data_IF_755050645942
#
_entry.id   IF_755050645942
#
_cell.length_a   1.000
_cell.length_b   1.000
_cell.length_c   1.000
_cell.angle_alpha   90.00
_cell.angle_beta   90.00
_cell.angle_gamma   90.00
#
_symmetry.space_group_name_H-M   'P 1'
#
loop_
_entity.id
_entity.type
_entity.pdbx_description
1 polymer ?
#
# COMPACT_ATOMS: atom_id res chain seq x y z
N UNK A 1 -31.10 -21.76 -19.40
CA UNK A 1 -30.07 -20.66 -18.16
C UNK A 1 -29.68 -19.27 -18.90
N UNK A 2 -29.73 -18.42 -18.39
CA UNK A 2 -30.23 -17.23 -18.57
C UNK A 2 -28.84 -16.33 -18.82
N UNK A 3 -28.59 -15.71 -19.64
CA UNK A 3 -26.95 -15.34 -19.85
C UNK A 3 -26.77 -13.85 -18.91
N UNK A 4 -27.67 -13.92 -18.50
CA UNK A 4 -27.89 -12.46 -17.03
C UNK A 4 -27.85 -12.81 -15.89
N UNK A 5 -28.38 -13.95 -15.60
CA UNK A 5 -28.22 -14.00 -13.85
C UNK A 5 -26.47 -14.56 -13.50
N UNK A 6 -25.82 -15.46 -14.14
CA UNK A 6 -24.76 -15.51 -13.77
C UNK A 6 -23.53 -14.27 -13.74
N UNK A 7 -24.09 -13.36 -14.34
CA UNK A 7 -23.48 -11.97 -14.78
C UNK A 7 -23.84 -10.87 -13.38
N UNK A 8 -24.69 -11.12 -13.36
CA UNK A 8 -25.32 -10.29 -11.99
C UNK A 8 -25.25 -10.59 -10.76
N UNK A 9 -24.73 -12.23 -10.50
CA UNK A 9 -24.12 -12.63 -9.44
C UNK A 9 -22.73 -12.43 -9.58
N UNK A 10 -21.72 -12.23 -10.35
CA UNK A 10 -20.17 -11.81 -10.30
C UNK A 10 -20.48 -10.93 -9.66
N UNK A 11 -20.75 -9.82 -10.40
CA UNK A 11 -20.71 -8.37 -10.39
C UNK A 11 -21.21 -7.93 -8.62
N UNK A 12 -22.38 -9.15 -8.15
CA UNK A 12 -22.17 -8.65 -6.46
C UNK A 12 -21.22 -9.57 -5.61
N UNK A 13 -21.10 -10.26 -6.22
CA UNK A 13 -19.71 -10.83 -5.34
C UNK A 13 -18.48 -10.13 -5.19
N UNK A 14 -18.06 -9.78 -6.54
CA UNK A 14 -17.05 -8.53 -6.69
C UNK A 14 -17.18 -7.64 -5.73
N UNK A 15 -17.94 -6.63 -5.58
CA UNK A 15 -18.20 -5.56 -4.84
C UNK A 15 -18.36 -5.71 -3.30
N UNK A 16 -18.72 -7.25 -2.95
CA UNK A 16 -18.38 -7.64 -1.63
C UNK A 16 -17.04 -8.24 -1.29
N UNK A 17 -16.16 -8.73 -2.56
CA UNK A 17 -14.71 -8.86 -1.96
C UNK A 17 -14.26 -7.53 -2.16
N UNK A 18 -14.50 -6.27 -2.89
CA UNK A 18 -14.03 -5.04 -2.87
C UNK A 18 -14.33 -4.34 -1.62
N UNK A 19 -15.52 -4.50 -0.89
CA UNK A 19 -16.05 -3.98 0.26
C UNK A 19 -14.60 -4.73 1.43
N UNK A 20 -14.46 -5.75 1.25
CA UNK A 20 -13.40 -6.66 2.11
C UNK A 20 -12.04 -6.25 1.81
N UNK A 21 -11.60 -5.91 0.67
CA UNK A 21 -9.99 -5.52 0.49
C UNK A 21 -10.54 -3.32 0.80
N UNK A 22 -11.16 -2.98 0.33
CA UNK A 22 -11.51 -1.68 1.45
C UNK A 22 -11.15 -1.56 2.94
N UNK A 23 -12.33 -2.63 3.67
CA UNK A 23 -11.81 -2.49 4.55
C UNK A 23 -10.84 -3.49 5.40
N UNK A 24 -9.93 -4.25 4.40
CA UNK A 24 -8.57 -4.67 4.62
C UNK A 24 -7.74 -3.63 4.44
N UNK A 25 -7.74 -2.81 3.67
CA UNK A 25 -6.65 -1.43 4.14
C UNK A 25 -7.09 -0.99 4.81
N UNK A 26 -8.53 0.19 4.89
CA UNK A 26 -8.66 0.59 6.26
C UNK A 26 -8.27 -0.21 7.48
N UNK A 27 -7.63 -1.52 7.77
CA UNK A 27 -7.80 -1.86 9.06
C UNK A 27 -5.98 -2.17 8.91
N UNK A 28 -5.46 -1.81 7.80
CA UNK A 28 -3.92 -2.11 7.70
C UNK A 28 -3.39 -0.49 8.29
N UNK A 29 -4.05 0.81 7.99
CA UNK A 29 -3.03 1.87 7.74
C UNK A 29 -4.14 2.92 8.99
N UNK A 30 -5.38 2.86 9.31
CA UNK A 30 -6.17 3.48 10.32
C UNK A 30 -4.86 3.76 11.63
N UNK A 31 -3.92 2.99 11.75
CA UNK A 31 -2.78 2.89 12.74
C UNK A 31 -2.04 4.08 12.80
N UNK A 32 -1.77 4.81 11.57
CA UNK A 32 -1.30 6.02 11.46
C UNK A 32 -1.55 7.14 11.95
N UNK A 33 -3.03 7.19 12.18
CA UNK A 33 -3.87 8.80 12.36
C UNK A 33 -3.38 8.02 14.56
N UNK A 34 -3.90 7.11 14.84
CA UNK A 34 -3.48 7.16 16.40
C UNK A 34 -1.93 6.74 16.60
N UNK A 35 -0.58 7.21 15.74
CA UNK A 35 0.54 6.84 16.25
C UNK A 35 0.78 8.46 17.31
N UNK A 36 0.26 9.62 16.94
CA UNK A 36 0.53 10.56 18.51
C UNK A 36 -0.59 10.21 19.58
N UNK A 37 -1.69 9.56 19.21
CA UNK A 37 -2.92 9.37 20.42
C UNK A 37 -1.65 8.37 21.46
N UNK A 38 -1.22 7.37 21.00
CA UNK A 38 -0.29 6.21 21.32
C UNK A 38 0.71 6.90 22.48
N UNK A 39 1.45 8.02 21.66
CA UNK A 39 2.33 8.66 22.22
C UNK A 39 1.91 9.29 23.37
N UNK A 40 1.10 10.25 23.52
CA UNK A 40 0.97 10.67 24.40
C UNK A 40 -0.40 9.98 24.96
N UNK A 41 -1.05 9.99 24.70
CA UNK A 41 -2.48 8.87 25.78
C UNK A 41 -1.45 7.45 26.49
N UNK A 42 -1.20 7.12 25.13
CA UNK A 42 -0.16 5.51 25.83
C UNK A 42 0.99 5.63 26.74
N UNK A 43 1.78 6.88 26.37
CA UNK A 43 2.64 7.10 27.32
C UNK A 43 3.99 5.94 26.34
N UNK A 44 3.75 5.57 24.91
CA UNK A 44 4.85 5.01 24.28
C UNK A 44 5.66 5.54 23.56
N UNK A 45 6.99 5.21 23.44
CA UNK A 45 8.25 6.04 23.45
C UNK A 45 7.93 5.94 21.32
N UNK A 46 8.77 6.14 21.12
CA UNK A 46 8.33 7.16 19.56
C UNK A 46 9.00 6.00 18.85
N UNK A 47 10.49 4.88 19.61
CA UNK A 47 10.92 4.39 18.75
C UNK A 47 9.78 2.68 19.03
N UNK A 48 8.92 2.52 19.94
CA UNK A 48 7.75 2.00 19.94
C UNK A 48 6.97 1.95 18.67
N UNK A 49 6.25 3.20 18.69
CA UNK A 49 5.39 3.22 17.69
C UNK A 49 5.51 2.90 16.09
N UNK A 50 6.84 3.55 16.43
CA UNK A 50 7.52 3.34 14.62
C UNK A 50 7.71 1.97 14.46
N UNK A 51 8.63 1.34 15.57
CA UNK A 51 8.69 -0.25 15.62
C UNK A 51 7.25 -0.85 15.22
N UNK A 52 6.07 -0.52 15.51
CA UNK A 52 4.81 -0.83 15.12
C UNK A 52 4.49 -0.90 13.39
N UNK A 53 5.61 0.17 13.10
CA UNK A 53 5.19 0.05 11.39
C UNK A 53 6.37 -1.14 10.77
N UNK A 54 7.50 -1.09 11.04
CA UNK A 54 8.41 -1.86 10.92
C UNK A 54 7.95 -3.63 11.31
N UNK A 55 7.21 -3.93 12.65
CA UNK A 55 7.46 -5.22 12.52
C UNK A 55 5.95 -5.65 11.94
N UNK A 56 5.00 -4.55 11.26
CA UNK A 56 3.90 -4.96 10.57
C UNK A 56 4.18 -5.55 9.45
N UNK A 57 4.91 -5.09 8.43
CA UNK A 57 5.46 -5.33 7.59
C UNK A 57 6.30 -7.11 7.51
N UNK A 58 6.81 -7.03 8.54
CA UNK A 58 7.46 -8.84 9.00
C UNK A 58 6.33 -9.34 9.24
N UNK A 59 5.27 -9.34 9.52
CA UNK A 59 4.23 -10.28 9.46
C UNK A 59 3.19 -10.16 8.14
N UNK A 60 3.33 -8.94 7.35
CA UNK A 60 2.95 -9.06 6.32
C UNK A 60 3.39 -9.92 5.34
N UNK A 61 5.01 -9.98 5.37
CA UNK A 61 5.42 -10.36 4.00
C UNK A 61 4.99 -12.31 3.54
N UNK A 62 5.41 -12.85 4.90
CA UNK A 62 4.31 -14.04 4.91
C UNK A 62 3.04 -14.15 3.82
N UNK A 63 2.24 -13.38 4.35
CA UNK A 63 0.74 -13.72 3.74
C UNK A 63 0.68 -13.30 2.88
N UNK A 64 1.63 -12.08 2.69
CA UNK A 64 1.86 -11.64 0.85
C UNK A 64 2.55 -12.68 -0.10
N UNK A 65 3.07 -13.31 0.33
CA UNK A 65 4.20 -14.14 -0.58
C UNK A 65 3.11 -15.74 -0.59
N UNK A 66 2.97 -16.30 0.44
CA UNK A 66 1.98 -17.68 0.52
C UNK A 66 0.57 -17.58 0.18
N UNK A 67 0.09 -16.33 0.38
CA UNK A 67 -1.63 -16.39 0.46
C UNK A 67 -1.76 -16.56 -0.98
N UNK A 68 -1.24 -16.46 -1.91
CA UNK A 68 -1.67 -16.54 -3.71
C UNK A 68 -1.81 -17.64 -3.67
N UNK A 69 -0.66 -18.59 -3.51
CA UNK A 69 -0.43 -20.19 -3.90
C UNK A 69 -1.06 -20.89 -2.77
N UNK A 70 -1.50 -20.10 -1.47
CA UNK A 70 -2.04 -21.39 -0.72
C UNK A 70 -4.16 -20.66 -1.17
N UNK A 71 -4.74 -19.64 -1.60
CA UNK A 71 -6.07 -19.45 -2.14
C UNK A 71 -6.30 -20.05 -3.47
N UNK A 72 -4.97 -20.59 -4.34
CA UNK A 72 -5.18 -21.59 -5.87
C UNK A 72 -5.15 -22.56 -4.80
N UNK A 73 -4.62 -23.16 -3.97
CA UNK A 73 -4.95 -24.65 -3.58
C UNK A 73 -6.46 -25.19 -2.39
N UNK A 74 -6.78 -24.25 -1.64
CA UNK A 74 -7.87 -23.89 -0.94
C UNK A 74 -8.96 -23.43 -1.17
N UNK A 75 -8.57 -22.02 -2.42
CA UNK A 75 -9.94 -21.27 -2.61
C UNK A 75 -9.55 -19.57 -2.24
N UNK A 76 -10.01 -18.81 -2.90
CA UNK A 76 -9.48 -17.43 -2.63
C UNK A 76 -10.41 -16.88 -1.65
N UNK A 77 -11.25 -17.14 -1.36
CA UNK A 77 -12.18 -16.85 -0.61
C UNK A 77 -12.11 -17.45 1.19
N UNK A 78 -11.63 -18.32 1.19
CA UNK A 78 -10.93 -18.81 2.48
C UNK A 78 -10.12 -18.15 2.93
N UNK A 79 -9.33 -17.84 2.39
CA UNK A 79 -7.83 -16.95 2.75
C UNK A 79 -8.04 -15.39 2.77
N UNK A 80 -9.15 -14.78 2.17
CA UNK A 80 -9.44 -13.91 2.30
C UNK A 80 -10.12 -13.31 3.90
N UNK A 81 -11.28 -14.25 4.13
CA UNK A 81 -12.37 -14.57 5.14
C UNK A 81 -10.98 -14.73 6.35
N UNK A 82 -10.42 -15.51 6.72
CA UNK A 82 -8.81 -15.55 7.46
C UNK A 82 -8.33 -14.53 7.80
N UNK A 83 -7.25 -13.84 6.50
CA UNK A 83 -7.12 -12.86 6.62
C UNK A 83 -7.79 -11.76 7.31
N UNK A 84 -8.48 -11.15 6.45
CA UNK A 84 -9.10 -10.20 6.93
C UNK A 84 -10.03 -10.68 8.84
N UNK A 85 -10.23 -11.69 9.33
CA UNK A 85 -10.69 -12.03 10.95
C UNK A 85 -9.31 -11.69 11.68
N UNK A 86 -8.29 -12.05 10.98
CA UNK A 86 -7.11 -12.23 11.55
C UNK A 86 -6.72 -10.93 12.31
N UNK A 87 -6.25 -10.05 11.09
CA UNK A 87 -6.41 -8.58 10.81
C UNK A 87 -7.35 -7.70 11.66
N UNK A 88 -8.74 -7.83 11.98
CA UNK A 88 -9.65 -7.60 12.99
C UNK A 88 -9.15 -7.87 14.57
N UNK A 89 -8.97 -9.43 14.60
CA UNK A 89 -8.48 -10.02 15.95
C UNK A 89 -7.92 -8.79 16.61
N UNK A 90 -6.32 -8.79 15.59
CA UNK A 90 -4.85 -7.91 16.12
C UNK A 90 -5.54 -6.46 16.13
N UNK A 91 -6.07 -5.81 15.28
CA UNK A 91 -7.15 -4.65 15.98
C UNK A 91 -7.58 -4.60 17.51
N UNK A 92 -8.70 -5.33 17.52
CA UNK A 92 -9.30 -5.28 18.89
C UNK A 92 -8.37 -5.75 19.86
N UNK A 93 -7.15 -6.63 19.96
CA UNK A 93 -6.22 -6.94 20.48
C UNK A 93 -5.44 -5.47 20.98
N UNK A 94 -5.12 -4.87 20.24
CA UNK A 94 -5.04 -3.37 20.74
C UNK A 94 -5.60 -2.16 20.68
N UNK A 95 -6.82 -2.62 20.82
CA UNK A 95 -7.97 -1.83 21.43
C UNK A 95 -7.95 -2.42 22.91
N UNK A 96 -7.62 -3.17 23.64
CA UNK A 96 -7.78 -3.40 24.91
C UNK A 96 -6.34 -3.68 25.59
N UNK A 97 -5.55 -3.55 24.52
CA UNK A 97 -4.03 -3.87 24.96
C UNK A 97 -3.20 -2.55 24.46
N UNK A 98 -3.08 -1.56 24.87
CA UNK A 98 -2.51 -0.63 24.64
C UNK A 98 -0.83 -0.48 25.18
N UNK A 99 -0.06 -1.27 25.68
CA UNK A 99 0.94 -1.40 25.99
C UNK A 99 2.07 -1.48 25.11
N UNK A 100 3.51 -1.88 24.80
CA UNK A 100 4.90 -1.80 23.93
C UNK A 100 4.02 -3.14 23.42
N UNK A 101 4.13 -4.17 24.39
CA UNK A 101 4.19 -5.46 23.63
C UNK A 101 2.88 -5.62 23.32
N UNK A 102 1.74 -5.45 23.62
CA UNK A 102 0.18 -5.63 22.95
C UNK A 102 0.29 -4.79 21.54
N UNK A 103 0.93 -4.03 21.28
CA UNK A 103 0.83 -2.43 20.21
C UNK A 103 1.70 -3.34 19.27
N UNK A 104 3.02 -4.01 19.18
CA UNK A 104 4.25 -4.93 18.52
C UNK A 104 3.34 -6.00 18.06
N UNK A 105 3.15 -6.71 19.01
CA UNK A 105 2.26 -8.27 18.91
C UNK A 105 0.95 -8.01 17.84
N UNK A 106 -0.03 -6.64 18.23
CA UNK A 106 -1.33 -6.62 17.63
C UNK A 106 -0.90 -6.21 16.45
N UNK A 107 0.10 -5.76 16.10
CA UNK A 107 0.88 -4.80 14.25
C UNK A 107 1.60 -6.52 13.87
N UNK A 108 1.84 -7.27 14.61
CA UNK A 108 2.61 -8.11 13.42
C UNK A 108 1.41 -9.37 13.43
N UNK A 109 0.38 -9.39 14.21
CA UNK A 109 -0.97 -10.14 13.85
C UNK A 109 -1.81 -9.78 12.67
N UNK A 110 -1.64 -8.26 12.39
CA UNK A 110 -2.39 -7.36 11.99
C UNK A 110 -1.65 -7.94 10.10
N UNK A 111 -0.38 -7.42 10.28
CA UNK A 111 0.74 -7.74 9.22
C UNK A 111 -0.37 -8.93 8.66
N UNK A 112 0.13 -9.96 9.01
CA UNK A 112 0.13 -11.43 8.81
C UNK A 112 -1.16 -11.54 8.06
N UNK A 113 -2.79 -10.94 8.81
CA UNK A 113 -3.56 -10.98 8.33
C UNK A 113 -4.18 -10.44 7.02
N UNK A 114 -3.83 -9.06 6.85
CA UNK A 114 -3.55 -8.10 5.90
C UNK A 114 -3.10 -8.42 4.58
N UNK A 115 -1.66 -9.47 4.88
CA UNK A 115 -0.47 -9.78 3.34
C UNK A 115 -1.57 -10.90 2.96
N UNK A 116 -2.28 -11.52 3.81
CA UNK A 116 -3.13 -12.73 3.06
C UNK A 116 -4.37 -12.35 2.25
N UNK A 117 -5.23 -11.81 3.00
CA UNK A 117 -6.49 -10.77 2.37
C UNK A 117 -6.12 -10.06 1.08
N UNK A 118 -4.88 -9.75 1.42
CA UNK A 118 -4.86 -8.62 -0.02
C UNK A 118 -4.13 -9.23 -1.07
N UNK A 119 -3.20 -10.60 -0.90
CA UNK A 119 -3.30 -11.34 -1.81
C UNK A 119 -4.08 -12.08 -2.63
N UNK A 120 -4.85 -13.16 -1.78
CA UNK A 120 -5.94 -13.85 -1.95
C UNK A 120 -7.21 -13.18 -2.51
N UNK A 121 -7.53 -11.86 -1.95
CA UNK A 121 -8.24 -11.03 -2.76
C UNK A 121 -8.23 -10.32 -3.77
N UNK A 122 -6.72 -10.06 -4.36
CA UNK A 122 -6.24 -9.54 -5.66
C UNK A 122 -6.94 -10.93 -6.87
N UNK A 123 -6.42 -11.98 -5.90
CA UNK A 123 -6.61 -13.15 -7.12
C UNK A 123 -8.11 -13.21 -7.52
N UNK A 124 -8.78 -13.06 -5.97
CA UNK A 124 -10.57 -13.66 -6.12
C UNK A 124 -11.02 -12.54 -7.06
N UNK A 125 -10.32 -10.99 -7.16
CA UNK A 125 -10.75 -9.99 -8.07
C UNK A 125 -10.49 -10.25 -9.30
N UNK A 126 -9.54 -11.07 -9.62
CA UNK A 126 -9.20 -11.28 -11.21
C UNK A 126 -10.04 -12.24 -11.69
N UNK A 127 -10.35 -13.26 -10.85
CA UNK A 127 -11.40 -14.05 -11.20
C UNK A 127 -12.31 -13.73 -11.42
N UNK A 128 -13.34 -12.63 -10.87
CA UNK A 128 -13.91 -11.95 -11.06
C UNK A 128 -14.32 -11.72 -12.31
N UNK A 129 -13.16 -10.46 -12.70
CA UNK A 129 -12.85 -9.46 -13.80
C UNK A 129 -11.81 -9.00 -14.56
N UNK A 130 -11.08 -10.25 -14.76
CA UNK A 130 -9.80 -10.21 -14.82
C UNK A 130 -9.18 -9.39 -14.67
N UNK A 131 -8.14 -8.87 -15.28
CA UNK A 131 -7.19 -7.33 -15.07
C UNK A 131 -8.08 -6.19 -14.94
N UNK A 132 -9.07 -5.92 -15.16
CA UNK A 132 -9.73 -4.69 -14.64
C UNK A 132 -10.17 -5.27 -13.00
N UNK A 133 -10.12 -5.98 -12.74
CA UNK A 133 -10.88 -6.72 -11.64
C UNK A 133 -9.97 -6.27 -10.24
N UNK A 134 -8.28 -6.96 -10.67
CA UNK A 134 -6.96 -6.40 -10.12
C UNK A 134 -6.72 -5.17 -10.20
N UNK A 135 -7.06 -4.36 -11.57
CA UNK A 135 -6.49 -2.77 -11.28
C UNK A 135 -7.92 -1.98 -10.10
N UNK A 136 -9.22 -2.10 -10.32
CA UNK A 136 -10.26 -1.86 -9.24
C UNK A 136 -10.01 -2.69 -7.96
N UNK A 137 -9.56 -3.74 -7.86
CA UNK A 137 -8.93 -4.19 -6.07
C UNK A 137 -8.46 -3.35 -5.82
N UNK A 138 -7.01 -2.91 -6.54
CA UNK A 138 -5.96 -2.09 -6.15
C UNK A 138 -6.78 -0.54 -5.72
N UNK A 139 -7.22 -0.13 -6.63
CA UNK A 139 -7.55 1.35 -6.19
C UNK A 139 -8.58 1.40 -5.06
N UNK A 140 -9.34 -0.02 -4.82
CA UNK A 140 -10.60 0.03 -3.67
C UNK A 140 -9.40 0.13 -2.20
N UNK A 141 -8.45 -0.87 -2.18
CA UNK A 141 -7.65 -1.04 -1.03
C UNK A 141 -7.04 0.16 -1.08
N UNK A 142 -6.04 0.93 -2.06
CA UNK A 142 -6.00 2.49 -1.23
C UNK A 142 -6.97 3.13 -0.92
N UNK A 143 -7.85 3.29 -1.28
CA UNK A 143 -8.85 4.45 -0.85
C UNK A 143 -8.85 4.00 0.47
N UNK A 144 -9.16 2.55 0.87
CA UNK A 144 -9.15 1.92 2.05
C UNK A 144 -7.64 2.72 3.21
N UNK A 145 -6.65 2.41 2.43
CA UNK A 145 -5.74 2.98 3.34
C UNK A 145 -5.37 4.44 3.14
N UNK A 146 -6.46 5.04 2.37
CA UNK A 146 -6.37 6.63 2.81
C UNK A 146 -7.37 7.22 3.64
N UNK A 147 -8.57 6.25 3.98
CA UNK A 147 -9.81 7.06 4.40
C UNK A 147 -10.20 6.81 5.84
N UNK A 148 -9.12 5.66 6.55
CA UNK A 148 -8.90 4.77 7.07
C UNK A 148 -8.27 5.33 8.13
N UNK A 149 -7.00 6.05 8.06
CA UNK A 149 -6.53 6.85 8.89
C UNK A 149 -7.51 8.46 8.97
N UNK A 150 -8.17 8.77 8.26
CA UNK A 150 -9.10 9.99 8.46
C UNK A 150 -10.08 9.70 9.30
N UNK A 151 -10.72 8.89 9.12
CA UNK A 151 -11.58 8.39 9.73
C UNK A 151 -11.56 8.19 10.94
N UNK A 152 -10.30 7.14 11.11
CA UNK A 152 -9.61 7.26 13.22
C UNK A 152 -8.80 8.48 13.34
N UNK A 153 -8.62 9.57 12.70
CA UNK A 153 -8.47 11.29 13.05
C UNK A 153 -9.39 11.45 13.42
N UNK A 154 -10.94 11.77 12.96
CA UNK A 154 -11.45 12.61 12.94
C UNK A 154 -12.41 11.76 14.64
N UNK A 155 -12.73 10.64 14.61
CA UNK A 155 -13.02 9.77 15.86
C UNK A 155 -11.65 9.95 17.15
N UNK A 156 -10.49 10.26 17.23
CA UNK A 156 -9.75 10.45 18.07
C UNK A 156 -9.64 11.73 18.46
N UNK A 157 -10.07 12.74 17.24
CA UNK A 157 -10.18 14.38 17.48
C UNK A 157 -11.54 14.58 18.82
N UNK A 158 -12.70 14.27 17.84
CA UNK A 158 -14.24 14.43 18.68
C UNK A 158 -14.27 13.53 20.41
N UNK A 159 -13.67 12.58 20.26
CA UNK A 159 -13.91 11.62 21.27
C UNK A 159 -13.12 12.15 22.76
N UNK A 160 -13.23 12.11 23.63
CA UNK A 160 -12.31 12.31 25.07
C UNK A 160 -11.42 11.07 24.95
N UNK A 161 -10.11 11.43 25.47
CA UNK A 161 -8.57 10.71 25.43
C UNK A 161 -8.93 9.13 25.41
N UNK A 162 -9.35 9.11 26.42
CA UNK A 162 -9.40 6.80 26.89
C UNK A 162 -10.44 6.42 25.26
N UNK A 163 -11.71 7.27 25.37
CA UNK A 163 -12.73 6.22 23.62
C UNK A 163 -11.29 6.62 22.58
N UNK A 164 -11.01 8.36 22.32
CA UNK A 164 -10.60 8.16 21.44
C UNK A 164 -9.39 7.27 21.24
N UNK A 165 -8.72 6.50 21.73
CA UNK A 165 -7.36 5.76 21.47
C UNK A 165 -8.00 4.81 21.05
N UNK A 166 -8.94 3.77 21.92
CA UNK A 166 -10.01 2.66 21.91
C UNK A 166 -11.13 2.59 20.24
N UNK A 167 -11.76 3.53 20.00
CA UNK A 167 -13.25 3.20 19.09
C UNK A 167 -12.68 3.58 17.98
N UNK A 168 -11.19 3.92 17.11
CA UNK A 168 -11.08 3.62 16.05
C UNK A 168 -10.63 1.82 15.38
N UNK A 169 -9.47 1.71 17.38
CA UNK A 169 -9.57 0.16 16.75
C UNK A 169 -10.66 -1.07 16.52
N UNK A 170 -11.71 -0.47 17.53
CA UNK A 170 -12.95 -1.22 17.27
C UNK A 170 -14.02 -0.72 15.95
N UNK A 171 -13.85 0.24 15.43
CA UNK A 171 -14.30 1.07 14.11
C UNK A 171 -13.88 -0.20 12.96
N UNK A 172 -12.51 -0.08 12.91
CA UNK A 172 -12.24 -0.48 12.12
C UNK A 172 -12.26 -2.42 12.06
N UNK A 173 -12.07 -2.82 13.25
CA UNK A 173 -12.30 -4.06 13.67
C UNK A 173 -13.98 -4.35 12.64
N UNK A 174 -14.58 -3.85 13.33
CA UNK A 174 -16.28 -4.23 13.04
C UNK A 174 -16.66 -3.72 11.70
N UNK A 175 -16.04 -2.81 11.00
CA UNK A 175 -16.09 -2.89 9.25
C UNK A 175 -15.57 -4.47 8.80
N UNK A 176 -14.69 -4.41 9.62
CA UNK A 176 -13.73 -6.38 9.20
C UNK A 176 -14.45 -7.16 8.94
N UNK A 177 -15.88 -7.28 10.48
CA UNK A 177 -16.46 -8.31 10.72
C UNK A 177 -17.34 -8.51 9.84
N UNK A 178 -18.18 -6.99 9.88
CA UNK A 178 -18.92 -6.63 8.51
C UNK A 178 -19.01 -7.23 7.17
N UNK A 179 -17.89 -6.94 7.05
CA UNK A 179 -17.29 -6.86 5.54
C UNK A 179 -16.98 -8.74 5.30
N UNK A 180 -16.99 -9.11 6.53
CA UNK A 180 -16.55 -10.66 6.60
C UNK A 180 -18.20 -11.50 6.51
N UNK A 181 -19.06 -10.91 7.51
CA UNK A 181 -20.20 -11.29 7.23
C UNK A 181 -21.08 -11.30 6.45
N UNK A 182 -20.60 -10.03 5.50
CA UNK A 182 -21.88 -9.91 4.41
C UNK A 182 -21.12 -10.99 2.99
N UNK A 183 -19.94 -11.27 3.41
CA UNK A 183 -19.31 -12.39 2.22
C UNK A 183 -19.80 -13.82 2.49
N UNK A 184 -20.09 -14.07 4.00
CA UNK A 184 -20.37 -15.01 4.40
C UNK A 184 -22.04 -15.66 4.04
N UNK A 185 -22.40 -14.46 4.48
CA UNK A 185 -23.98 -14.77 4.74
C UNK A 185 -24.72 -14.38 3.19
N UNK A 186 -23.82 -14.48 1.57
CA UNK A 186 -23.84 -14.81 0.54
C UNK A 186 -24.28 -15.85 0.10
N UNK A 187 -25.43 -16.82 -0.23
CA UNK A 187 -25.83 -17.79 -0.53
C UNK A 187 -25.25 -17.71 -2.01
N UNK A 188 -24.59 -17.19 -2.57
CA UNK A 188 -24.22 -17.09 -3.88
C UNK A 188 -22.97 -17.89 -3.89
N UNK A 189 -23.90 -18.99 -4.81
CA UNK A 189 -22.94 -20.30 -5.02
C UNK A 189 -21.68 -19.91 -6.26
N UNK A 190 -20.26 -20.13 -5.43
CA UNK A 190 -19.12 -19.35 -5.51
C UNK A 190 -19.10 -20.52 -6.52
N UNK A 191 -19.69 -21.73 -7.45
CA UNK A 191 -18.93 -22.83 -8.22
C UNK A 191 -18.39 -22.47 -9.16
N UNK A 192 -17.09 -21.84 -9.25
CA UNK A 192 -16.54 -22.09 -10.17
C UNK A 192 -15.55 -23.57 -10.08
N UNK A 193 -15.40 -24.61 -10.47
CA UNK A 193 -14.20 -25.45 -10.48
C UNK A 193 -12.76 -24.83 -10.51
N UNK A 194 -12.46 -25.51 -9.52
CA UNK A 194 -10.56 -25.00 -9.37
C UNK A 194 -9.79 -25.52 -10.20
N UNK A 195 -10.24 -25.68 -11.41
CA UNK A 195 -9.57 -26.37 -12.09
C UNK A 195 -9.77 -25.58 -13.76
N UNK A 196 -9.58 -24.49 -14.20
CA UNK A 196 -8.62 -24.08 -15.64
C UNK A 196 -8.61 -22.27 -15.24
N UNK A 197 -7.59 -21.46 -14.64
CA UNK A 197 -6.60 -20.72 -14.30
C UNK A 197 -5.64 -20.88 -14.44
N UNK A 198 -5.25 -20.93 -15.84
CA UNK A 198 -4.30 -21.18 -16.26
C UNK A 198 -4.09 -19.39 -16.62
N UNK A 199 -2.92 -19.24 -16.34
CA UNK A 199 -2.75 -17.84 -16.08
C UNK A 199 -2.40 -16.67 -17.23
N UNK A 200 -3.21 -16.12 -17.19
CA UNK A 200 -1.89 -14.71 -17.08
C UNK A 200 -2.35 -13.32 -15.83
N UNK A 201 -0.90 -13.49 -15.13
CA UNK A 201 -1.69 -12.62 -14.13
C UNK A 201 -2.32 -11.44 -14.16
N UNK A 202 -2.13 -11.14 -12.91
CA UNK A 202 -3.09 -9.08 -12.34
C UNK A 202 -2.45 -8.32 -13.15
N UNK A 203 -2.44 -8.32 -14.37
CA UNK A 203 -1.70 -6.98 -15.41
C UNK A 203 -2.45 -5.64 -14.87
N UNK A 204 -1.94 -4.16 -15.17
CA UNK A 204 -2.17 -3.42 -15.17
C UNK A 204 -3.08 -3.22 -16.86
N UNK A 205 -3.64 -3.28 -17.23
CA UNK A 205 -4.12 -3.14 -18.79
C UNK A 205 -3.22 -2.58 -20.08
N UNK A 206 -2.22 -3.25 -20.31
CA UNK A 206 -1.20 -2.54 -21.55
C UNK A 206 -2.24 -3.31 -23.20
N UNK A 207 -2.31 -1.90 -23.53
CA UNK A 207 -2.14 -2.33 -25.23
C UNK A 207 -1.65 -3.38 -25.63
N UNK A 208 -2.07 -4.32 -26.03
CA UNK A 208 -1.47 -5.07 -27.37
C UNK A 208 -0.04 -4.77 -27.86
N UNK A 209 0.96 -4.30 -28.16
CA UNK A 209 1.68 -4.04 -28.91
C UNK A 209 3.30 -4.55 -29.00
N UNK A 210 3.81 -4.88 -29.84
CA UNK A 210 5.23 -5.35 -29.79
C UNK A 210 5.25 -6.92 -29.32
N UNK A 211 5.84 -7.87 -30.02
CA UNK A 211 6.31 -9.18 -29.33
C UNK A 211 7.90 -9.33 -29.11
N UNK A 212 7.43 -8.91 -27.33
CA UNK A 212 8.88 -9.24 -26.23
C UNK A 212 9.61 -10.03 -26.44
N UNK A 213 10.44 -10.35 -26.99
CA UNK A 213 11.53 -11.57 -27.75
C UNK A 213 12.35 -12.23 -26.50
N UNK A 214 12.41 -11.78 -25.12
CA UNK A 214 13.01 -12.41 -24.33
C UNK A 214 12.43 -11.91 -22.75
N UNK A 215 11.32 -12.55 -22.46
CA UNK A 215 10.73 -12.36 -20.83
C UNK A 215 12.11 -12.99 -19.90
N UNK A 216 12.09 -11.73 -18.65
CA UNK A 216 13.32 -12.27 -18.09
C UNK A 216 12.93 -11.67 -16.37
N UNK A 217 13.06 -12.82 -15.44
CA UNK A 217 12.98 -12.53 -14.19
C UNK A 217 14.28 -11.91 -13.74
N UNK A 218 15.18 -12.03 -14.01
CA UNK A 218 16.40 -11.14 -13.74
C UNK A 218 16.31 -9.75 -14.11
N UNK A 219 15.86 -9.65 -15.69
CA UNK A 219 15.22 -8.69 -16.29
C UNK A 219 13.93 -7.88 -15.67
N UNK A 220 12.92 -8.50 -15.20
CA UNK A 220 12.29 -7.59 -15.10
C UNK A 220 12.70 -6.92 -13.17
N UNK A 221 13.30 -7.84 -12.15
CA UNK A 221 13.94 -7.49 -11.18
C UNK A 221 14.91 -6.19 -11.11
N UNK A 222 15.77 -5.85 -12.11
CA UNK A 222 16.97 -5.02 -12.46
C UNK A 222 16.32 -3.81 -12.91
N UNK A 223 14.59 -3.83 -13.56
CA UNK A 223 14.26 -2.24 -13.63
C UNK A 223 12.77 -2.17 -12.67
N UNK A 224 12.30 -3.34 -11.72
CA UNK A 224 11.28 -3.03 -11.25
C UNK A 224 11.88 -2.61 -9.85
N UNK A 225 12.52 -3.55 -9.49
CA UNK A 225 12.96 -3.00 -7.96
C UNK A 225 13.44 -1.37 -7.59
N UNK A 226 14.61 -0.96 -8.24
CA UNK A 226 15.03 0.31 -8.37
C UNK A 226 13.80 1.10 -7.88
N UNK A 227 12.95 1.07 -8.43
CA UNK A 227 11.86 1.71 -7.72
C UNK A 227 11.01 1.71 -6.80
N UNK A 228 10.96 0.00 -6.48
CA UNK A 228 10.25 0.03 -4.90
C UNK A 228 10.51 0.24 -3.68
N UNK A 229 11.40 0.57 -3.30
CA UNK A 229 12.17 1.31 -2.21
C UNK A 229 11.80 2.60 -2.11
N UNK A 230 11.61 3.43 -3.23
CA UNK A 230 10.43 4.33 -3.06
C UNK A 230 9.08 4.67 -2.51
N UNK A 231 8.25 3.60 -2.93
CA UNK A 231 6.98 2.93 -2.62
C UNK A 231 6.65 3.36 -1.30
N UNK A 232 6.86 2.93 -0.21
CA UNK A 232 6.37 3.24 1.17
C UNK A 232 7.40 3.96 1.96
N UNK A 233 8.66 4.24 1.32
CA UNK A 233 9.70 5.12 2.01
C UNK A 233 9.07 6.22 2.09
N UNK A 234 8.93 6.86 0.84
CA UNK A 234 8.04 8.26 0.38
C UNK A 234 6.68 8.10 1.22
N UNK A 235 6.15 7.56 1.35
CA UNK A 235 4.65 7.57 1.95
C UNK A 235 4.65 7.53 3.89
N UNK A 236 5.69 6.66 4.04
CA UNK A 236 6.03 6.83 5.29
C UNK A 236 6.23 8.24 6.06
N UNK A 237 7.60 8.62 5.07
CA UNK A 237 7.75 10.12 5.35
C UNK A 237 6.82 11.18 5.46
N UNK A 238 5.86 10.91 4.27
CA UNK A 238 5.02 11.38 4.15
C UNK A 238 3.57 11.81 5.24
N UNK A 239 3.50 10.57 6.15
CA UNK A 239 2.39 10.06 6.81
C UNK A 239 3.17 10.00 8.90
N UNK A 240 3.94 10.03 8.71
CA UNK A 240 5.02 9.99 9.90
C UNK A 240 5.60 11.18 10.03
N UNK A 241 6.75 11.46 9.51
CA UNK A 241 7.53 12.23 9.96
C UNK A 241 7.89 13.90 9.57
N UNK A 242 6.91 14.02 8.69
CA UNK A 242 6.74 15.52 8.23
C UNK A 242 4.94 15.73 8.96
N UNK A 243 4.01 15.24 9.35
CA UNK A 243 3.50 15.70 10.54
C UNK A 243 4.17 15.78 11.97
N UNK A 244 5.16 14.74 12.49
CA UNK A 244 5.73 15.24 13.65
C UNK A 244 6.56 16.60 13.85
N UNK A 245 6.82 17.32 12.71
CA UNK A 245 7.68 18.49 12.27
C UNK A 245 6.18 19.66 12.72
N UNK A 246 5.31 19.51 12.65
CA UNK A 246 4.14 20.54 12.65
C UNK A 246 4.20 20.58 14.18
N UNK A 247 3.99 22.00 14.32
CA UNK A 247 3.47 22.56 15.81
C UNK A 247 1.75 22.24 15.60
N UNK A 248 1.37 21.84 16.13
CA UNK A 248 -0.31 21.62 15.96
C UNK A 248 -0.76 21.49 17.30
N UNK A 249 -1.92 22.29 17.65
CA UNK A 249 -3.13 22.36 18.87
C UNK A 249 -3.39 21.33 19.10
N UNK A 250 -3.06 20.91 20.59
CA UNK A 250 -3.43 19.34 21.22
C UNK A 250 -5.03 19.39 20.66
N UNK A 251 -4.54 17.82 20.58
CA UNK A 251 -6.37 17.38 19.74
C UNK A 251 -6.32 17.32 18.18
N UNK A 252 -5.38 18.02 17.14
CA UNK A 252 -5.38 18.50 16.15
C UNK A 252 -4.48 17.34 15.33
N UNK A 253 -3.43 16.88 16.19
CA UNK A 253 -2.69 16.05 15.37
C UNK A 253 -3.17 14.86 14.68
N UNK A 254 -3.77 13.77 15.69
CA UNK A 254 -4.56 12.63 14.82
C UNK A 254 -5.87 12.88 13.48
N UNK A 255 -6.28 14.24 13.32
CA UNK A 255 -6.69 14.47 12.27
C UNK A 255 -5.91 14.83 11.32
N UNK A 256 -5.09 15.34 11.42
CA UNK A 256 -3.96 16.23 10.13
C UNK A 256 -3.36 15.00 10.01
N UNK A 257 -3.05 13.56 10.91
CA UNK A 257 -2.03 12.66 10.70
C UNK A 257 -3.24 11.75 9.05
N UNK A 258 -4.75 12.14 9.71
CA UNK A 258 -5.88 11.25 9.01
C UNK A 258 -5.62 12.46 7.69
N UNK A 259 -6.14 13.60 7.39
CA UNK A 259 -5.98 14.44 6.06
C UNK A 259 -5.12 13.98 5.22
N UNK A 260 -3.87 14.01 5.49
CA UNK A 260 -2.29 14.10 5.39
C UNK A 260 -2.57 12.26 4.53
N UNK A 261 -3.36 11.17 4.94
CA UNK A 261 -2.84 9.72 3.93
C UNK A 261 -4.14 10.28 3.15
N UNK A 262 -5.58 11.15 3.05
CA UNK A 262 -6.38 11.17 2.27
C UNK A 262 -5.32 12.17 0.97
N UNK A 263 -4.34 13.22 1.72
CA UNK A 263 -4.00 14.27 0.56
C UNK A 263 -2.85 12.94 -0.31
N UNK A 264 -1.47 12.26 0.53
CA UNK A 264 -0.78 11.74 -0.28
C UNK A 264 -1.70 10.52 -0.98
N UNK A 265 -2.06 9.38 -0.48
CA UNK A 265 -2.82 8.54 -1.30
C UNK A 265 -3.81 8.99 -2.26
N UNK A 266 -4.51 10.12 -2.06
CA UNK A 266 -5.42 10.81 -3.38
C UNK A 266 -3.97 11.21 -4.56
N UNK A 267 -3.56 11.89 -3.84
CA UNK A 267 -2.19 12.52 -4.94
C UNK A 267 -1.77 11.75 -5.70
N UNK A 268 -1.25 10.06 -4.97
CA UNK A 268 -0.66 9.19 -6.02
C UNK A 268 -1.91 8.23 -6.93
N UNK A 269 -3.13 8.18 -6.48
CA UNK A 269 -3.98 8.05 -7.15
C UNK A 269 -4.33 8.65 -8.28
N UNK A 270 -4.63 10.04 -8.33
CA UNK A 270 -4.51 10.63 -9.14
C UNK A 270 -3.15 10.83 -10.32
N UNK A 271 -2.22 10.81 -9.41
CA UNK A 271 -1.02 10.71 -10.42
C UNK A 271 -0.53 9.12 -11.34
N UNK A 272 -1.41 7.91 -10.89
CA UNK A 272 -1.22 6.76 -11.31
C UNK A 272 -2.50 6.84 -12.82
N UNK A 273 -3.64 7.46 -12.38
CA UNK A 273 -4.75 7.88 -13.70
C UNK A 273 -4.11 8.70 -14.39
N UNK A 274 -3.59 9.47 -14.27
CA UNK A 274 -2.94 10.60 -15.07
C UNK A 274 -2.24 10.33 -15.40
N UNK A 275 -1.04 9.49 -15.45
CA UNK A 275 0.10 8.49 -15.61
C UNK A 275 -0.48 7.38 -17.12
N UNK A 276 -1.82 6.99 -16.69
CA UNK A 276 -2.83 5.86 -17.39
C UNK A 276 -3.24 6.68 -18.65
N UNK A 277 -3.48 8.06 -18.07
CA UNK A 277 -4.91 8.30 -18.95
C UNK A 277 -3.61 8.99 -20.25
N UNK A 278 -2.66 9.56 -20.17
CA UNK A 278 -1.97 10.02 -20.60
C UNK A 278 -1.10 9.56 -21.51
N UNK A 279 -0.91 8.21 -20.93
CA UNK A 279 0.00 7.38 -21.47
C UNK A 279 1.43 7.72 -21.64
N UNK A 280 1.70 8.12 -20.22
CA UNK A 280 3.15 8.21 -19.89
C UNK A 280 4.52 7.78 -20.36
N UNK A 281 4.06 6.16 -20.04
CA UNK A 281 4.95 5.37 -20.47
C UNK A 281 6.19 5.20 -18.96
N UNK A 282 7.12 4.15 -19.37
CA UNK A 282 8.11 4.13 -18.75
C UNK A 282 9.06 5.54 -17.88
N UNK A 283 8.94 6.93 -18.49
CA UNK A 283 9.10 8.01 -17.85
C UNK A 283 8.39 8.74 -16.56
N UNK A 284 7.24 8.21 -16.41
CA UNK A 284 6.34 8.24 -15.30
C UNK A 284 7.05 7.46 -14.18
N UNK A 285 8.26 6.47 -14.06
CA UNK A 285 9.06 5.89 -12.83
C UNK A 285 10.32 6.95 -12.88
N UNK A 286 11.01 7.22 -13.50
CA UNK A 286 11.88 8.66 -13.41
C UNK A 286 11.13 9.69 -12.99
N UNK A 287 9.99 10.13 -12.74
CA UNK A 287 9.35 11.48 -12.60
C UNK A 287 9.25 11.00 -11.12
N UNK A 288 8.17 9.99 -10.84
CA UNK A 288 8.69 9.03 -9.78
C UNK A 288 9.71 9.66 -8.67
N UNK A 289 10.86 8.80 -9.23
CA UNK A 289 12.14 8.92 -8.39
C UNK A 289 12.59 10.09 -8.17
N UNK A 290 12.67 11.07 -9.25
CA UNK A 290 12.88 12.31 -9.31
C UNK A 290 12.04 13.26 -8.00
N UNK A 291 10.69 13.08 -8.18
CA UNK A 291 9.83 13.04 -7.02
C UNK A 291 10.04 12.75 -5.29
N UNK A 292 10.46 11.17 -5.51
CA UNK A 292 10.57 11.03 -4.22
C UNK A 292 12.11 11.76 -3.52
N UNK A 293 13.05 11.81 -4.74
CA UNK A 293 14.42 12.72 -4.27
C UNK A 293 14.33 14.37 -3.84
N UNK A 294 13.47 14.87 -4.56
CA UNK A 294 12.72 16.35 -4.06
C UNK A 294 11.83 16.22 -3.14
N UNK A 295 11.18 15.34 -2.53
CA UNK A 295 10.14 15.43 -1.37
C UNK A 295 11.23 14.89 -0.02
N UNK A 296 12.60 13.65 -0.20
CA UNK A 296 13.18 13.95 1.15
C UNK A 296 14.34 14.80 1.09
N UNK A 297 14.71 16.12 -0.08
CA UNK A 297 15.68 16.86 0.03
C UNK A 297 14.68 17.79 0.69
N UNK A 298 13.16 18.88 0.81
CA UNK A 298 12.50 19.43 1.54
C UNK A 298 12.67 18.78 2.94
N UNK A 299 12.30 17.42 2.81
CA UNK A 299 12.31 17.39 4.14
C UNK A 299 13.47 16.82 4.99
N UNK A 300 14.44 17.05 4.03
CA UNK A 300 16.09 17.18 5.49
C UNK A 300 15.95 18.24 5.63
N UNK A 301 16.02 19.06 5.14
CA UNK A 301 16.62 20.56 5.03
C UNK A 301 14.87 21.66 6.38
N UNK A 302 13.87 20.93 5.88
CA UNK A 302 12.90 21.96 6.59
C UNK A 302 12.37 21.18 7.87
N UNK A 303 12.77 21.64 9.23
CA UNK A 303 12.42 21.20 10.06
C UNK A 303 11.12 21.90 10.86
N UNK A 304 10.64 22.97 10.23
CA UNK A 304 9.51 23.44 11.00
C UNK A 304 8.74 24.09 9.35
N UNK A 305 8.26 23.02 8.23
CA UNK A 305 7.59 23.87 7.40
C UNK A 305 6.65 24.72 7.80
N UNK A 306 5.79 25.91 6.74
CA UNK A 306 4.61 25.98 6.78
C UNK A 306 4.11 25.73 6.33
N UNK A 307 2.59 25.84 6.63
CA UNK A 307 1.39 24.57 6.16
C UNK A 307 1.38 24.18 4.63
N UNK A 308 1.98 25.46 4.13
CA UNK A 308 1.61 25.66 2.32
C UNK A 308 2.57 24.52 1.93
N UNK A 309 4.21 24.56 2.45
CA UNK A 309 5.35 23.45 1.73
C UNK A 309 5.00 21.72 2.69
N UNK A 310 4.48 22.43 4.01
CA UNK A 310 3.66 20.94 4.38
C UNK A 310 2.92 19.76 3.60
N UNK A 311 1.68 20.71 2.89
CA UNK A 311 1.01 20.51 2.20
C UNK A 311 1.73 19.81 0.94
N UNK A 312 2.43 20.51 0.05
CA UNK A 312 3.23 20.43 -1.20
C UNK A 312 4.07 19.25 -0.81
N UNK A 313 4.72 19.13 0.20
CA UNK A 313 5.70 17.97 0.33
C UNK A 313 5.04 16.82 0.51
N UNK A 314 3.73 16.61 1.30
CA UNK A 314 2.43 15.54 1.56
C UNK A 314 2.42 14.90 -0.09
N UNK A 315 2.10 16.33 -1.75
CA UNK A 315 1.48 15.70 -2.36
C UNK A 315 2.83 15.12 -3.28
N UNK A 316 3.78 15.76 -3.09
CA UNK A 316 4.87 15.21 -4.10
C UNK A 316 5.67 14.30 -3.24
N UNK A 317 5.23 13.40 -2.46
CA UNK A 317 6.01 12.49 -2.00
C UNK A 317 4.63 11.09 -2.21
N UNK A 318 3.48 11.43 -2.04
CA UNK A 318 2.30 10.93 -2.49
C UNK A 318 2.02 10.53 -3.77
N UNK A 319 2.66 11.55 -4.53
CA UNK A 319 2.92 11.69 -6.52
C UNK A 319 3.68 10.60 -7.12
N UNK A 320 4.91 10.32 -6.03
CA UNK A 320 6.18 9.77 -5.93
C UNK A 320 5.71 8.41 -5.75
N UNK A 321 4.88 7.93 -4.00
CA UNK A 321 4.95 6.98 -4.04
C UNK A 321 3.35 6.39 -5.26
N UNK A 322 2.76 6.89 -5.72
CA UNK A 322 2.25 6.07 -6.95
C UNK A 322 2.91 5.71 -8.08
N UNK A 323 3.51 6.79 -8.61
CA UNK A 323 4.51 6.78 -9.78
C UNK A 323 5.00 5.35 -9.67
N UNK A 324 5.99 5.47 -8.89
CA UNK A 324 6.93 4.29 -8.81
C UNK A 324 6.33 2.82 -8.70
N UNK A 325 4.95 2.88 -7.59
CA UNK A 325 4.47 1.89 -7.73
C UNK A 325 3.77 1.08 -8.92
N UNK A 326 3.27 2.09 -9.55
CA UNK A 326 2.31 2.04 -10.65
C UNK A 326 3.57 1.31 -11.60
N UNK A 327 4.75 1.83 -11.47
CA UNK A 327 5.56 2.02 -12.71
C UNK A 327 6.44 0.19 -12.47
N UNK A 328 6.90 0.36 -11.23
CA UNK A 328 7.14 -1.26 -11.07
C UNK A 328 6.55 -2.15 -11.47
N UNK A 329 4.95 -2.47 -11.03
CA UNK A 329 4.25 -3.19 -11.36
C UNK A 329 3.91 -3.72 -12.55
N UNK A 330 4.16 -2.38 -13.88
CA UNK A 330 3.87 -2.15 -15.18
C UNK A 330 5.07 -3.03 -15.72
N UNK A 331 6.31 -2.99 -14.86
CA UNK A 331 7.66 -3.23 -15.76
C UNK A 331 7.43 -5.04 -15.25
N UNK A 332 7.22 -5.04 -14.42
CA UNK A 332 6.74 -6.80 -13.65
C UNK A 332 6.12 -7.38 -14.68
N UNK A 333 5.09 -7.06 -14.98
CA UNK A 333 3.70 -7.50 -16.21
C UNK A 333 4.46 -7.64 -17.62
N UNK A 334 4.82 -6.66 -18.13
CA UNK A 334 6.13 -6.89 -19.42
C UNK A 334 7.03 -7.58 -19.59
N UNK A 335 7.74 -7.66 -18.47
CA UNK A 335 9.53 -8.10 -18.15
C UNK A 335 9.03 -9.69 -17.92
N UNK A 336 8.60 -10.08 -16.69
CA UNK A 336 8.64 -10.76 -16.10
C UNK A 336 7.48 -11.98 -16.78
N UNK A 337 8.34 -13.58 -16.85
CA UNK A 337 7.84 -14.91 -17.59
C UNK A 337 6.45 -14.83 -16.79
N UNK A 338 5.52 -15.61 -17.51
CA UNK A 338 4.30 -15.60 -16.82
C UNK A 338 4.05 -16.69 -15.36
N UNK A 339 5.16 -18.09 -16.21
CA UNK A 339 5.26 -18.69 -14.82
C UNK A 339 5.64 -18.03 -13.55
N UNK A 340 6.76 -17.32 -13.40
CA UNK A 340 7.61 -16.60 -12.51
C UNK A 340 6.80 -15.08 -12.29
N UNK A 341 6.10 -14.73 -12.89
CA UNK A 341 5.22 -13.29 -12.48
C UNK A 341 4.91 -13.01 -10.97
N UNK A 342 4.22 -14.16 -10.16
CA UNK A 342 3.72 -13.88 -9.51
C UNK A 342 4.57 -13.84 -8.37
N UNK A 343 5.82 -14.37 -8.35
CA UNK A 343 7.05 -14.61 -7.44
C UNK A 343 7.82 -13.27 -7.89
N UNK A 344 8.24 -12.65 -8.79
CA UNK A 344 8.54 -11.24 -9.06
C UNK A 344 7.56 -10.13 -8.38
N UNK A 345 6.44 -10.04 -8.53
CA UNK A 345 5.25 -9.16 -7.40
C UNK A 345 5.97 -9.50 -6.44
N UNK A 346 5.71 -10.50 -5.86
CA UNK A 346 5.86 -10.65 -4.16
C UNK A 346 7.07 -10.24 -3.71
N UNK A 347 8.20 -10.42 -4.17
CA UNK A 347 9.84 -9.18 -4.43
C UNK A 347 9.06 -8.30 -4.08
N UNK A 348 8.98 -7.82 -5.54
CA UNK A 348 8.85 -6.87 -5.39
C UNK A 348 8.40 -5.98 -4.24
N UNK A 349 6.98 -6.16 -3.78
CA UNK A 349 6.68 -5.69 -2.77
C UNK A 349 7.46 -5.93 -1.58
N UNK A 350 8.15 -7.01 -1.10
CA UNK A 350 9.36 -6.95 -0.03
C UNK A 350 9.96 -5.99 -0.15
N UNK A 351 10.18 -5.55 -1.24
CA UNK A 351 11.32 -4.26 -1.06
C UNK A 351 10.70 -3.01 -0.86
N UNK A 352 9.24 -2.71 -1.39
CA UNK A 352 8.10 -1.74 -1.12
C UNK A 352 8.42 -1.38 0.08
N UNK A 353 7.81 -2.72 1.03
CA UNK A 353 8.26 -2.58 2.45
C UNK A 353 9.24 -2.05 3.34
N UNK A 354 10.16 -2.79 2.68
CA UNK A 354 11.22 -1.95 3.39
C UNK A 354 11.48 -0.34 3.91
N UNK A 355 10.51 0.28 3.42
CA UNK A 355 9.89 1.85 3.31
C UNK A 355 9.93 1.70 4.86
N UNK A 356 8.88 0.90 5.46
CA UNK A 356 7.90 0.89 6.79
C UNK A 356 9.09 1.20 7.79
N UNK A 357 10.36 0.68 7.52
CA UNK A 357 11.47 0.75 8.89
C UNK A 357 12.37 2.19 8.67
N UNK A 358 12.16 3.18 7.64
CA UNK A 358 12.44 4.48 7.28
C UNK A 358 12.31 5.65 8.69
N UNK A 359 10.85 5.18 9.51
CA UNK A 359 10.29 6.47 9.88
C UNK A 359 11.61 5.56 11.36
N UNK A 360 11.52 4.79 11.57
CA UNK A 360 11.99 3.43 12.87
C UNK A 360 13.80 4.05 12.94
N UNK A 361 14.65 3.76 11.61
CA UNK A 361 15.67 4.03 11.30
C UNK A 361 15.88 5.93 11.53
N UNK A 362 15.23 6.41 11.35
CA UNK A 362 15.30 7.75 11.52
C UNK A 362 15.40 8.25 12.88
N UNK A 363 14.36 8.04 13.56
CA UNK A 363 14.10 7.95 15.10
C UNK A 363 15.62 7.81 16.02
N UNK A 364 16.09 6.40 15.40
CA UNK A 364 17.01 5.62 15.87
C UNK A 364 18.22 6.21 15.92
N UNK A 365 18.55 6.83 14.92
CA UNK A 365 19.69 7.54 14.19
C UNK A 365 19.56 9.40 14.63
N UNK A 366 18.88 10.23 14.72
CA UNK A 366 18.65 11.10 15.08
C UNK A 366 19.12 11.79 15.79
N UNK A 367 19.33 10.93 17.46
CA UNK A 367 19.98 11.39 18.76
C UNK A 367 21.75 11.56 18.12
N UNK A 368 22.18 10.55 17.54
CA UNK A 368 23.76 10.91 17.15
C UNK A 368 23.82 11.63 15.78
N UNK A 369 23.06 11.73 14.64
CA UNK A 369 23.54 12.30 13.22
C UNK A 369 22.33 13.32 12.87
N UNK A 370 21.28 13.28 13.82
CA UNK A 370 20.36 13.87 13.17
C UNK A 370 19.52 13.53 12.27
N UNK A 371 18.14 14.01 11.39
CA UNK A 371 17.52 13.13 10.63
C UNK A 371 18.06 13.90 8.91
N UNK A 372 18.88 14.96 8.93
CA UNK A 372 18.87 15.56 7.91
C UNK A 372 20.26 14.62 6.73
N UNK A 373 21.09 14.03 7.43
CA UNK A 373 22.08 12.80 6.35
C UNK A 373 21.21 12.11 5.95
N UNK A 374 20.24 11.08 6.59
CA UNK A 374 19.64 10.30 6.49
C UNK A 374 18.69 10.45 5.29
N UNK A 375 18.18 11.66 5.37
CA UNK A 375 17.13 11.63 4.61
C UNK A 375 17.97 12.69 3.02
N UNK A 376 19.05 13.07 3.16
CA UNK A 376 19.38 13.72 1.70
C UNK A 376 20.55 12.05 1.63
N UNK A 377 20.97 10.71 2.00
CA UNK A 377 21.44 9.52 1.42
C UNK A 377 19.85 9.18 0.99
N UNK A 378 19.10 9.16 1.03
CA UNK A 378 17.36 8.51 0.56
C UNK A 378 17.43 9.15 -0.50
N UNK A 379 17.89 10.75 -0.92
CA UNK A 379 16.93 11.47 -1.72
C UNK A 379 18.33 11.25 -2.64
N UNK A 380 19.71 10.94 -2.52
CA UNK A 380 20.88 10.65 -3.27
C UNK A 380 20.40 9.55 -4.05
N UNK A 381 20.06 8.17 -3.13
CA UNK A 381 19.81 7.04 -3.73
C UNK A 381 18.52 6.73 -4.77
N UNK A 382 17.55 7.89 -4.67
CA UNK A 382 16.44 8.19 -5.33
C UNK A 382 17.26 8.76 -6.39
N UNK A 383 18.09 9.83 -7.07
CA UNK A 383 18.21 10.57 -8.07
C UNK A 383 19.26 9.68 -8.88
N UNK A 384 19.87 8.53 -8.11
CA UNK A 384 20.49 7.16 -8.50
C UNK A 384 19.66 6.65 -9.31
N UNK A 385 18.36 6.30 -8.28
CA UNK A 385 17.35 5.08 -9.11
C UNK A 385 16.79 5.98 -10.15
N UNK A 386 16.59 7.16 -10.39
CA UNK A 386 16.15 7.64 -11.74
C UNK A 386 16.86 7.96 -12.72
N UNK A 387 18.06 8.23 -12.65
CA UNK A 387 19.07 8.29 -13.36
C UNK A 387 19.42 6.85 -14.44
N UNK A 388 19.66 5.97 -13.60
CA UNK A 388 19.72 4.69 -13.73
C UNK A 388 18.84 3.90 -14.73
N UNK A 389 16.90 4.45 -14.10
CA UNK A 389 15.80 3.87 -15.14
C UNK A 389 16.34 5.08 -16.18
N UNK A 390 16.43 6.20 -16.43
CA UNK A 390 16.69 6.78 -17.80
C UNK A 390 17.29 6.47 -18.74
N UNK A 391 18.87 5.79 -18.05
CA UNK A 391 19.65 5.77 -18.86
C UNK A 391 19.53 4.24 -19.50
N UNK A 392 18.78 3.64 -18.72
CA UNK A 392 17.87 2.55 -19.43
C UNK A 392 17.27 2.58 -20.46
N UNK A 393 16.25 3.55 -20.04
CA UNK A 393 14.97 3.86 -21.24
C UNK A 393 16.23 4.35 -22.63
N UNK A 394 16.94 5.18 -22.34
CA UNK A 394 17.41 5.43 -23.37
C UNK A 394 18.64 4.91 -24.31
N UNK A 395 19.07 3.89 -23.62
CA UNK A 395 19.39 2.38 -24.00
C UNK A 395 18.87 0.92 -24.49
N UNK A 396 17.60 1.17 -24.08
CA UNK A 396 16.51 -0.07 -24.53
C UNK A 396 15.49 0.57 -25.22
N UNK A 397 15.24 0.40 -26.06
CA UNK A 397 13.99 0.88 -26.89
C UNK A 397 12.46 1.16 -26.41
N UNK A 398 12.93 0.95 -25.07
CA UNK A 398 11.62 0.72 -24.05
C UNK A 398 10.85 1.96 -24.43
N UNK A 399 11.34 3.55 -24.64
CA UNK A 399 10.88 4.09 -25.36
C UNK A 399 10.05 3.89 -26.60
N UNK A 400 10.62 3.69 -27.50
CA UNK A 400 10.02 3.70 -28.64
C UNK A 400 8.72 2.29 -28.80
N UNK A 401 9.65 1.63 -28.22
CA UNK A 401 8.36 0.57 -27.86
C UNK A 401 6.72 0.40 -27.41
N UNK A 402 6.94 1.73 -26.50
CA UNK A 402 6.06 2.16 -25.49
C UNK A 402 4.71 3.18 -26.33
N UNK A 403 5.49 3.58 -27.61
CA UNK A 403 4.50 4.67 -28.20
C UNK A 403 3.05 4.25 -29.37
N UNK A 404 2.29 4.50 -28.44
CA UNK A 404 0.65 3.79 -28.80
C UNK A 404 0.55 4.60 -30.69
N UNK A 405 1.07 3.66 -31.61
CA UNK A 405 -0.06 3.86 -33.21
C UNK A 405 1.78 3.77 -34.03
N UNK A 406 2.50 2.70 -33.94
CA UNK A 406 3.68 2.49 -35.45
C UNK A 406 2.81 1.04 -35.52
#
# INVERSE_FOLDING_TARGET
>A
MTPGAGRVSGDRVFWRVALLLFATGWAANHFTALVPVLRTAGELPSVTVNSAFAIYAIGLLPGLLGGGALADRIGPRRIVLAGATIAAAGNLAMAVWHAEFGVLAGRLVVGGGIGLAVSAGTVWAVMLRGASGATLAGIILTAGFATGPFASGILAAVLPLDPGMTVPFVATSALSVVAVALVVLSRASTGGSPLQARAPGGGVAVPASAPIRIRSARRAFSVALPMALWVFSTATVAFIVLPSRMDLPAGSTALVAGLVSILGFGAGIGAQALARRFAWGPIAGVCGAGLAAAGFTVTAYVQHPPVWLFLVAIVVLGTAYGLCLREGLVDVDLLAPVATRGMVIGVFYVFTYLGFAVPLLLDFVEPSIGTTLPLLLLAAMAVLAASARGIVMLKTDLLDRWRPGR
#
